data_IF_657100258199
#
_entry.id   IF_657100258199
#
_cell.length_a   1.000
_cell.length_b   1.000
_cell.length_c   1.000
_cell.angle_alpha   90.00
_cell.angle_beta   90.00
_cell.angle_gamma   90.00
#
_symmetry.space_group_name_H-M   'P 1'
#
loop_
_entity.id
_entity.type
_entity.pdbx_description
1 polymer ?
#
# COMPACT_ATOMS: atom_id res chain seq x y z
N UNK A 1 -13.14 32.00 71.41
CA UNK A 1 -12.15 33.13 71.55
C UNK A 1 -12.22 34.14 70.95
N UNK A 2 -12.71 35.89 71.58
CA UNK A 2 -12.31 36.84 71.48
C UNK A 2 -13.09 37.09 69.62
N UNK A 3 -14.00 37.53 69.39
CA UNK A 3 -14.09 39.10 69.56
C UNK A 3 -14.11 39.94 69.02
N UNK A 4 -14.38 40.99 68.01
CA UNK A 4 -14.41 42.33 67.74
C UNK A 4 -13.11 43.10 66.96
N UNK A 5 -13.40 43.68 66.37
CA UNK A 5 -13.92 45.27 65.82
C UNK A 5 -13.35 46.26 65.83
N UNK A 6 -12.48 46.48 64.23
CA UNK A 6 -13.00 48.26 64.06
C UNK A 6 -12.26 49.17 64.45
N UNK A 7 -12.77 49.91 63.12
CA UNK A 7 -12.14 51.19 63.36
C UNK A 7 -10.38 51.84 63.27
N UNK A 8 -9.90 53.23 63.02
CA UNK A 8 -10.58 54.14 62.03
C UNK A 8 -9.27 55.11 61.89
N UNK A 9 -9.30 55.81 60.61
CA UNK A 9 -8.49 57.48 61.10
C UNK A 9 -6.71 57.42 61.17
N UNK A 10 -6.47 58.08 59.73
CA UNK A 10 -5.54 58.94 59.65
C UNK A 10 -5.89 59.94 58.22
N UNK A 11 -6.73 61.20 58.29
CA UNK A 11 -6.37 62.25 58.52
C UNK A 11 -5.35 62.58 57.63
N UNK A 12 -4.95 64.29 56.87
CA UNK A 12 -5.55 65.12 56.49
C UNK A 12 -4.96 66.15 55.77
N UNK A 13 -5.08 66.54 55.36
CA UNK A 13 -4.58 68.18 54.66
C UNK A 13 -5.70 68.48 53.59
N UNK A 14 -6.78 69.27 53.64
CA UNK A 14 -6.60 70.41 53.69
C UNK A 14 -6.53 71.17 52.12
N UNK A 15 -7.67 71.34 51.83
CA UNK A 15 -8.18 73.01 51.32
C UNK A 15 -6.54 73.75 50.36
N UNK A 16 -6.97 74.12 49.00
CA UNK A 16 -7.44 74.78 48.82
C UNK A 16 -7.97 75.76 46.91
N UNK A 17 -8.94 76.17 46.45
CA UNK A 17 -8.74 77.15 45.57
C UNK A 17 -9.36 77.16 44.36
N UNK A 18 -10.49 77.04 43.90
CA UNK A 18 -10.74 77.85 42.90
C UNK A 18 -11.50 77.53 41.76
N UNK A 19 -13.09 78.31 41.47
CA UNK A 19 -14.01 77.98 40.25
C UNK A 19 -13.42 78.30 38.98
N UNK A 20 -13.88 78.03 38.08
CA UNK A 20 -14.55 77.80 36.92
C UNK A 20 -13.38 78.81 35.54
N UNK A 21 -13.37 78.30 34.72
CA UNK A 21 -13.91 79.03 33.25
C UNK A 21 -13.87 77.97 32.03
N UNK A 22 -14.57 77.94 30.99
CA UNK A 22 -15.28 77.23 29.81
C UNK A 22 -13.97 77.54 28.76
N UNK A 23 -13.29 76.42 28.51
CA UNK A 23 -13.01 76.72 27.21
C UNK A 23 -12.83 75.48 26.44
N UNK A 24 -13.47 75.51 25.08
CA UNK A 24 -13.86 74.76 24.09
C UNK A 24 -12.76 74.56 23.26
N UNK A 25 -12.41 73.48 22.51
CA UNK A 25 -12.57 73.23 21.52
C UNK A 25 -11.59 71.85 20.89
N UNK A 26 -11.61 71.30 19.79
CA UNK A 26 -10.64 70.10 19.16
C UNK A 26 -11.01 68.51 19.82
N UNK A 27 -11.76 68.10 19.02
CA UNK A 27 -11.52 66.58 18.08
C UNK A 27 -10.10 66.03 17.94
N UNK A 28 -9.30 65.48 17.94
CA UNK A 28 -8.24 64.95 18.10
C UNK A 28 -8.10 63.72 17.59
N UNK A 29 -7.77 62.86 16.86
CA UNK A 29 -7.83 61.62 16.34
C UNK A 29 -7.21 61.17 16.94
N UNK A 30 -7.59 59.43 17.48
CA UNK A 30 -7.00 58.83 18.41
C UNK A 30 -6.56 57.71 16.98
N UNK A 31 -5.37 57.70 16.69
CA UNK A 31 -4.55 56.71 15.82
C UNK A 31 -4.71 55.45 15.95
N UNK A 32 -5.45 54.94 15.01
CA UNK A 32 -5.70 53.45 14.82
C UNK A 32 -4.58 52.98 15.18
N UNK A 33 -4.75 52.00 15.91
CA UNK A 33 -3.37 50.39 16.15
C UNK A 33 -4.01 49.60 15.27
N UNK A 34 -3.31 49.86 14.14
CA UNK A 34 -3.49 48.47 12.93
C UNK A 34 -2.61 47.27 13.94
N UNK A 35 -3.98 46.25 14.55
CA UNK A 35 -2.97 44.71 15.05
C UNK A 35 -2.56 44.28 13.59
N UNK A 36 -0.99 44.12 13.44
CA UNK A 36 -0.37 43.59 12.50
C UNK A 36 -0.92 41.88 12.50
N UNK A 37 -2.20 41.74 11.73
CA UNK A 37 -2.18 40.06 12.16
C UNK A 37 -1.24 39.06 11.22
N UNK A 38 -0.80 38.08 11.82
CA UNK A 38 0.35 37.59 11.41
C UNK A 38 -0.28 37.37 10.33
N UNK A 39 0.88 37.56 9.04
CA UNK A 39 0.72 37.26 7.62
C UNK A 39 1.08 35.85 7.66
N UNK A 40 0.59 35.49 6.42
CA UNK A 40 0.82 33.92 5.74
C UNK A 40 2.36 34.16 5.58
N UNK A 41 2.99 32.87 6.18
CA UNK A 41 4.21 32.48 5.58
C UNK A 41 4.22 31.69 4.75
N UNK A 42 5.48 31.14 3.88
CA UNK A 42 5.61 30.83 3.28
C UNK A 42 5.34 29.21 3.67
N UNK A 43 4.89 28.34 3.25
CA UNK A 43 3.92 26.80 3.95
C UNK A 43 3.76 26.81 5.18
N UNK A 44 2.73 27.67 5.86
CA UNK A 44 1.60 28.12 6.68
C UNK A 44 0.54 27.54 6.22
N UNK A 45 -0.16 26.71 6.73
CA UNK A 45 -1.36 25.82 6.68
C UNK A 45 -1.48 24.35 7.14
N UNK A 46 -2.35 23.60 7.01
CA UNK A 46 -2.74 22.42 6.79
C UNK A 46 -2.22 21.91 5.52
N UNK A 47 -1.47 20.48 5.56
CA UNK A 47 -0.83 20.29 4.08
C UNK A 47 -1.78 19.26 3.64
N UNK A 48 -2.32 19.66 2.33
CA UNK A 48 -2.97 19.46 1.79
C UNK A 48 -3.05 17.74 0.89
N UNK A 49 -4.07 17.03 1.67
CA UNK A 49 -4.07 15.35 1.09
C UNK A 49 -3.80 15.31 -0.10
N UNK A 50 -4.29 16.04 -0.79
CA UNK A 50 -4.50 15.82 -2.62
C UNK A 50 -3.91 17.02 -3.02
N UNK A 51 -3.27 17.33 -4.43
CA UNK A 51 -2.83 17.10 -5.49
C UNK A 51 -3.49 18.92 -5.98
N UNK A 52 -4.80 18.55 -5.58
CA UNK A 52 -6.08 19.32 -6.52
C UNK A 52 -7.05 20.69 -5.43
N UNK A 53 -7.16 20.99 -5.44
CA UNK A 53 -8.28 21.80 -4.59
C UNK A 53 -9.28 21.23 -4.18
N UNK A 54 -9.35 20.98 -3.00
CA UNK A 54 -10.55 20.16 -2.52
C UNK A 54 -11.68 21.33 -2.15
N UNK A 55 -12.74 20.71 -2.32
CA UNK A 55 -14.30 21.38 -2.08
C UNK A 55 -14.99 20.72 -0.64
N UNK A 56 -15.46 21.40 0.43
CA UNK A 56 -16.74 20.21 1.22
C UNK A 56 -17.73 19.91 0.50
N UNK A 57 -18.48 18.75 0.46
CA UNK A 57 -19.45 18.46 0.12
C UNK A 57 -20.05 17.73 1.45
N UNK A 58 -21.33 17.93 1.78
CA UNK A 58 -21.92 16.93 2.86
C UNK A 58 -22.53 15.58 2.00
N UNK A 59 -21.96 14.57 2.85
CA UNK A 59 -22.38 13.10 2.74
C UNK A 59 -22.88 12.74 3.84
N UNK A 60 -24.20 12.01 3.27
CA UNK A 60 -24.80 10.95 4.59
C UNK A 60 -23.77 9.78 5.42
N UNK A 61 -23.69 9.99 6.36
CA UNK A 61 -22.82 9.14 7.71
C UNK A 61 -22.45 7.50 6.71
N UNK A 62 -23.68 7.00 6.42
CA UNK A 62 -23.36 5.42 5.90
C UNK A 62 -22.59 5.14 4.69
N UNK A 63 -22.24 6.53 3.92
CA UNK A 63 -21.41 6.27 2.41
C UNK A 63 -19.94 6.69 3.02
N UNK A 64 -19.42 7.65 4.09
CA UNK A 64 -18.72 8.32 4.28
C UNK A 64 -17.26 7.48 4.28
N UNK A 65 -17.40 5.85 4.80
CA UNK A 65 -16.37 4.97 4.54
C UNK A 65 -16.26 4.74 2.99
N UNK A 66 -17.30 4.00 2.36
CA UNK A 66 -16.99 4.09 0.71
C UNK A 66 -16.48 5.15 -0.04
N UNK A 67 -16.98 6.69 0.36
CA UNK A 67 -15.86 7.43 -0.40
C UNK A 67 -14.71 7.94 0.34
N UNK A 68 -14.82 7.79 1.41
CA UNK A 68 -12.82 7.21 1.67
C UNK A 68 -12.22 6.19 1.06
N UNK A 69 -12.59 5.12 0.92
CA UNK A 69 -12.34 4.20 0.08
C UNK A 69 -11.89 4.50 -1.26
N UNK A 70 -12.82 5.19 -1.97
CA UNK A 70 -12.57 5.31 -3.57
C UNK A 70 -11.86 6.46 -2.96
N UNK A 71 -12.06 7.33 -2.39
CA UNK A 71 -11.15 8.94 -2.56
C UNK A 71 -8.82 8.45 -2.49
N UNK A 72 -8.69 7.04 -2.09
CA UNK A 72 -7.78 6.77 -2.01
C UNK A 72 -7.08 6.56 -3.23
N UNK A 73 -5.74 7.44 -3.53
CA UNK A 73 -5.21 6.65 -4.93
C UNK A 73 -5.22 5.44 -5.16
N UNK A 74 -5.42 4.69 -5.96
CA UNK A 74 -5.44 3.68 -6.51
C UNK A 74 -3.50 3.46 -7.06
N UNK A 75 -2.77 2.57 -6.01
CA UNK A 75 -1.38 2.55 -6.80
C UNK A 75 -1.52 2.34 -8.51
N UNK A 76 -0.29 3.13 -9.12
CA UNK A 76 0.23 3.06 -10.12
C UNK A 76 0.12 1.61 -10.73
N UNK A 77 -0.50 1.00 -11.74
CA UNK A 77 -0.06 -0.49 -12.23
C UNK A 77 1.27 -0.79 -11.85
N UNK A 78 1.32 -2.29 -11.62
CA UNK A 78 3.11 -3.06 -11.11
C UNK A 78 3.53 -3.03 -12.35
N UNK A 79 3.25 -2.47 -12.94
CA UNK A 79 4.66 -2.40 -14.54
C UNK A 79 5.43 -2.16 -14.48
N UNK A 80 6.61 -2.73 -14.26
CA UNK A 80 7.86 -2.66 -14.19
C UNK A 80 8.69 -3.15 -15.51
N UNK A 81 9.62 -1.93 -16.11
CA UNK A 81 10.52 -2.68 -17.13
C UNK A 81 11.83 -3.35 -16.60
N UNK A 82 11.89 -2.82 -15.32
CA UNK A 82 12.96 -3.55 -14.86
C UNK A 82 13.18 -4.21 -13.67
N UNK A 83 13.09 -5.55 -14.00
CA UNK A 83 12.66 -6.98 -13.42
C UNK A 83 14.32 -7.93 -13.36
N UNK A 84 14.71 -8.17 -11.86
CA UNK A 84 15.64 -9.00 -11.72
C UNK A 84 15.25 -10.63 -11.95
N UNK A 85 15.50 -11.22 -13.18
CA UNK A 85 14.99 -12.09 -13.59
C UNK A 85 16.53 -13.34 -13.84
N UNK A 86 16.54 -14.15 -12.89
CA UNK A 86 17.74 -14.91 -12.68
C UNK A 86 17.69 -16.52 -12.96
N UNK A 87 18.83 -16.97 -14.02
CA UNK A 87 18.68 -18.19 -14.45
C UNK A 87 19.03 -18.87 -13.58
N UNK A 88 18.33 -20.20 -13.44
CA UNK A 88 18.81 -21.25 -12.60
C UNK A 88 20.01 -21.81 -12.99
N UNK A 89 21.22 -21.97 -11.73
CA UNK A 89 22.19 -23.29 -12.44
C UNK A 89 22.60 -24.72 -11.67
N UNK A 90 22.46 -25.65 -11.54
CA UNK A 90 22.36 -26.82 -10.99
C UNK A 90 23.92 -26.94 -10.44
N UNK A 91 24.21 -26.35 -9.31
CA UNK A 91 25.60 -26.69 -8.85
C UNK A 91 25.68 -28.08 -8.36
N UNK A 92 24.80 -28.44 -7.40
CA UNK A 92 25.09 -29.36 -6.18
C UNK A 92 23.45 -30.29 -6.38
N UNK A 93 23.31 -31.91 -5.76
CA UNK A 93 22.45 -32.19 -5.51
C UNK A 93 22.82 -32.47 -4.34
N UNK A 94 21.32 -32.41 -3.75
CA UNK A 94 21.55 -32.76 -2.08
C UNK A 94 20.28 -33.91 -1.73
N UNK A 95 20.68 -34.87 -1.43
CA UNK A 95 19.64 -35.71 -1.02
C UNK A 95 19.11 -35.67 0.69
N UNK A 96 18.15 -34.46 1.00
CA UNK A 96 17.77 -34.35 2.34
C UNK A 96 16.75 -35.60 2.54
N UNK A 97 16.92 -36.33 4.11
CA UNK A 97 16.30 -36.67 4.34
C UNK A 97 14.80 -36.64 4.59
N UNK A 98 13.60 -37.14 3.87
CA UNK A 98 12.06 -37.26 3.84
C UNK A 98 11.56 -37.82 4.85
N UNK A 99 11.00 -37.66 6.07
CA UNK A 99 10.60 -38.94 6.74
C UNK A 99 8.92 -38.70 6.56
N UNK A 100 8.73 -39.43 5.49
CA UNK A 100 7.21 -40.27 5.35
C UNK A 100 6.50 -40.46 6.92
N UNK A 101 5.87 -40.17 6.83
CA UNK A 101 5.04 -40.41 8.29
C UNK A 101 3.85 -41.36 7.65
N UNK A 102 4.02 -42.48 7.93
CA UNK A 102 2.93 -43.49 7.75
C UNK A 102 1.55 -43.16 8.20
N UNK A 103 0.67 -43.34 7.67
CA UNK A 103 -0.71 -42.59 8.08
C UNK A 103 -1.61 -43.69 9.31
N UNK A 104 -0.39 -44.75 9.29
CA UNK A 104 -0.95 -45.90 10.16
C UNK A 104 0.06 -46.08 11.33
N UNK A 105 -0.39 -45.19 12.99
CA UNK A 105 0.61 -45.25 14.02
C UNK A 105 0.41 -47.16 14.08
N UNK A 106 -0.26 -47.89 13.83
CA UNK A 106 -0.20 -49.40 14.39
C UNK A 106 0.86 -50.14 14.18
N UNK A 107 1.62 -50.44 13.44
CA UNK A 107 2.60 -51.25 13.58
C UNK A 107 3.96 -50.89 13.74
N UNK A 108 3.79 -51.92 14.83
CA UNK A 108 5.55 -51.52 16.26
C UNK A 108 6.65 -52.49 15.04
N UNK A 109 6.79 -52.92 13.99
CA UNK A 109 8.09 -52.53 13.39
C UNK A 109 7.76 -52.71 11.75
N UNK A 110 7.95 -51.12 11.47
CA UNK A 110 8.33 -50.75 10.07
C UNK A 110 9.90 -50.32 9.70
N UNK A 111 10.64 -51.01 8.94
CA UNK A 111 11.85 -50.58 8.35
C UNK A 111 11.08 -48.97 7.86
N UNK A 112 12.35 -47.75 8.51
CA UNK A 112 12.10 -46.67 8.11
C UNK A 112 12.74 -46.85 6.62
N UNK A 113 12.03 -46.60 5.38
CA UNK A 113 12.59 -46.65 4.75
C UNK A 113 12.99 -44.75 4.41
N UNK A 114 14.07 -44.82 4.47
CA UNK A 114 14.58 -43.20 4.55
C UNK A 114 14.21 -42.85 2.74
N UNK A 115 13.13 -42.31 2.47
CA UNK A 115 12.81 -41.45 1.24
C UNK A 115 14.17 -40.59 1.64
N UNK A 116 14.67 -40.05 0.05
CA UNK A 116 15.19 -38.93 0.25
C UNK A 116 14.23 -37.65 -0.78
N UNK A 117 14.44 -36.24 -0.93
CA UNK A 117 14.63 -35.17 -1.29
C UNK A 117 15.48 -34.50 -2.00
N UNK A 118 15.88 -34.69 -3.09
CA UNK A 118 16.07 -33.25 -3.98
C UNK A 118 15.02 -32.16 -3.83
N UNK A 119 15.55 -30.86 -3.53
CA UNK A 119 14.71 -29.56 -3.79
C UNK A 119 14.94 -29.65 -5.07
N UNK A 120 15.96 -29.39 -5.84
CA UNK A 120 16.44 -28.59 -7.06
C UNK A 120 15.48 -29.36 -7.98
N UNK A 121 15.30 -31.18 -7.91
CA UNK A 121 14.82 -32.11 -8.72
C UNK A 121 13.08 -32.20 -8.56
N UNK A 122 12.68 -31.72 -7.24
CA UNK A 122 11.67 -31.03 -6.72
C UNK A 122 10.50 -30.10 -7.39
N UNK A 123 11.53 -29.29 -7.44
CA UNK A 123 11.25 -27.17 -7.51
C UNK A 123 11.18 -26.94 -9.50
N UNK A 124 12.21 -27.68 -9.63
CA UNK A 124 13.13 -26.98 -11.41
C UNK A 124 12.89 -28.59 -12.13
N UNK A 125 12.02 -28.45 -13.07
CA UNK A 125 11.31 -29.42 -13.53
C UNK A 125 12.62 -29.29 -15.16
N UNK A 126 12.95 -27.82 -15.61
CA UNK A 126 13.68 -28.07 -16.56
C UNK A 126 14.36 -26.92 -16.12
N UNK A 127 16.13 -26.75 -15.76
CA UNK A 127 16.67 -25.70 -15.42
C UNK A 127 17.22 -24.73 -16.26
N UNK A 128 16.76 -25.23 -17.79
CA UNK A 128 17.49 -24.31 -18.86
C UNK A 128 15.91 -23.20 -18.68
N UNK A 129 14.95 -23.88 -18.87
CA UNK A 129 13.36 -23.10 -18.98
C UNK A 129 13.28 -22.29 -17.72
N UNK A 130 13.62 -22.66 -16.45
CA UNK A 130 13.18 -22.37 -15.09
C UNK A 130 14.12 -21.06 -14.74
N UNK A 131 13.28 -19.70 -14.37
CA UNK A 131 13.86 -18.42 -13.95
C UNK A 131 13.38 -18.04 -12.42
N UNK A 132 14.33 -17.74 -11.50
CA UNK A 132 14.08 -17.13 -10.47
C UNK A 132 13.98 -15.83 -10.39
N UNK A 133 12.83 -14.96 -10.27
CA UNK A 133 12.07 -13.56 -9.92
C UNK A 133 12.33 -13.09 -8.93
N UNK A 134 12.48 -11.86 -8.34
CA UNK A 134 12.39 -11.47 -6.84
C UNK A 134 11.06 -10.08 -7.12
N UNK A 135 10.03 -10.53 -6.29
CA UNK A 135 8.84 -9.78 -6.46
C UNK A 135 9.07 -8.80 -5.96
N UNK A 136 8.29 -7.46 -6.74
CA UNK A 136 8.60 -5.72 -6.22
C UNK A 136 7.26 -5.21 -6.08
N UNK A 137 6.09 -6.41 -6.28
CA UNK A 137 4.75 -5.57 -6.01
C UNK A 137 3.96 -6.46 -5.14
N UNK A 138 3.15 -5.85 -4.94
CA UNK A 138 2.04 -6.31 -3.79
C UNK A 138 0.62 -6.56 -4.56
N UNK A 139 0.35 -7.01 -5.93
CA UNK A 139 -0.58 -6.76 -6.69
C UNK A 139 -1.39 -8.17 -6.55
N UNK A 140 -0.40 -9.41 -5.99
CA UNK A 140 -0.44 -10.49 -6.16
C UNK A 140 -0.61 -11.14 -4.54
N UNK A 141 -1.34 -10.02 -4.05
CA UNK A 141 -0.57 -10.67 -2.34
C UNK A 141 -1.89 -11.51 -1.81
N UNK A 142 -2.97 -11.09 -2.17
CA UNK A 142 -4.31 -12.54 -2.11
C UNK A 142 -3.94 -13.64 -2.49
N UNK A 143 -2.50 -13.99 -3.72
CA UNK A 143 -2.31 -15.45 -4.07
C UNK A 143 -1.11 -16.05 -3.15
N UNK A 144 -0.73 -15.12 -1.88
CA UNK A 144 0.15 -15.67 -1.21
C UNK A 144 1.80 -15.13 -1.61
N UNK A 145 1.82 -14.29 -2.29
CA UNK A 145 2.59 -13.65 -2.99
C UNK A 145 2.87 -12.60 -2.47
N UNK A 146 3.95 -12.03 -1.62
CA UNK A 146 4.15 -10.79 -0.86
C UNK A 146 5.82 -10.28 -1.21
N UNK A 147 5.91 -8.88 -1.13
CA UNK A 147 6.74 -7.99 -1.31
C UNK A 147 8.26 -8.82 -1.12
N UNK A 148 9.38 -8.87 -1.87
CA UNK A 148 10.47 -9.54 -2.07
C UNK A 148 10.76 -10.96 -1.83
N UNK A 149 9.27 -11.90 -2.08
CA UNK A 149 9.30 -13.23 -2.33
C UNK A 149 10.00 -13.51 -3.65
N UNK A 150 10.59 -14.61 -4.02
CA UNK A 150 11.29 -15.09 -5.04
C UNK A 150 10.18 -16.30 -5.55
N UNK A 151 9.91 -16.11 -6.49
CA UNK A 151 9.08 -17.29 -7.55
C UNK A 151 9.68 -17.82 -8.60
N UNK A 152 9.72 -18.81 -8.93
CA UNK A 152 9.93 -19.69 -10.03
C UNK A 152 8.96 -19.60 -11.15
N UNK A 153 9.58 -19.29 -12.44
CA UNK A 153 9.23 -19.23 -13.73
C UNK A 153 9.22 -20.24 -14.96
N UNK A 154 8.60 -20.82 -15.14
CA UNK A 154 8.99 -21.71 -16.47
C UNK A 154 8.25 -21.10 -17.68
N UNK A 155 9.26 -21.19 -18.58
CA UNK A 155 9.15 -20.47 -19.82
C UNK A 155 8.70 -21.91 -20.53
N UNK A 156 8.88 -23.47 -20.59
CA UNK A 156 8.43 -24.45 -21.53
C UNK A 156 6.99 -24.73 -21.31
N UNK A 157 6.06 -24.51 -19.89
CA UNK A 157 4.85 -24.63 -19.95
C UNK A 157 3.84 -23.43 -20.21
N UNK A 158 2.79 -23.78 -21.03
CA UNK A 158 1.62 -23.20 -21.94
C UNK A 158 0.98 -22.60 -20.58
N UNK A 159 0.43 -21.56 -20.61
CA UNK A 159 -0.57 -20.72 -19.14
C UNK A 159 -1.99 -21.56 -20.01
N UNK A 160 -2.25 -21.71 -19.10
CA UNK A 160 -3.97 -21.94 -18.55
C UNK A 160 -4.65 -21.00 -18.41
N UNK A 161 -5.98 -21.04 -18.05
CA UNK A 161 -6.57 -20.02 -17.31
C UNK A 161 -6.69 -20.56 -15.54
N UNK A 162 -6.54 -19.55 -15.35
CA UNK A 162 -6.24 -19.26 -13.54
C UNK A 162 -4.93 -19.51 -13.34
N UNK A 163 -3.75 -19.66 -14.02
CA UNK A 163 -2.76 -20.22 -13.60
C UNK A 163 -2.02 -18.13 -13.74
N UNK A 164 -1.04 -18.58 -13.08
CA UNK A 164 -0.13 -17.13 -12.49
C UNK A 164 0.78 -17.31 -13.73
N UNK A 165 1.13 -16.13 -14.46
CA UNK A 165 1.97 -15.47 -15.25
C UNK A 165 2.73 -14.20 -15.08
N UNK A 166 3.86 -14.57 -15.52
CA UNK A 166 4.55 -13.22 -16.04
C UNK A 166 4.32 -12.80 -17.12
N UNK A 167 3.55 -11.86 -17.92
CA UNK A 167 3.37 -11.28 -18.80
C UNK A 167 4.13 -9.91 -19.22
N UNK A 168 4.35 -9.58 -20.37
CA UNK A 168 5.01 -8.76 -20.73
C UNK A 168 4.05 -7.85 -21.78
N UNK A 169 3.82 -6.66 -21.17
CA UNK A 169 2.79 -5.55 -22.21
C UNK A 169 3.18 -4.80 -22.01
N UNK A 170 3.09 -3.52 -23.33
CA UNK A 170 3.95 -2.73 -23.51
C UNK A 170 5.35 -2.47 -22.91
N UNK A 171 6.53 -3.34 -23.30
CA UNK A 171 7.55 -3.97 -22.82
C UNK A 171 7.69 -3.85 -21.51
N UNK A 172 6.52 -3.89 -20.71
CA UNK A 172 6.83 -3.90 -19.30
C UNK A 172 5.95 -5.19 -18.44
N UNK A 173 7.17 -5.64 -17.63
CA UNK A 173 6.70 -6.65 -16.85
C UNK A 173 5.50 -6.82 -16.09
N UNK A 174 4.56 -7.93 -15.67
CA UNK A 174 3.67 -7.61 -14.45
C UNK A 174 3.58 -9.55 -14.14
N UNK A 175 3.35 -9.70 -13.11
CA UNK A 175 2.96 -10.82 -12.63
C UNK A 175 1.29 -10.95 -12.19
N UNK A 176 0.48 -11.62 -12.50
CA UNK A 176 -0.93 -11.42 -12.54
C UNK A 176 -1.38 -13.08 -12.66
N UNK A 177 -2.23 -13.45 -12.79
CA UNK A 177 -3.68 -14.09 -13.09
C UNK A 177 -3.94 -14.29 -14.29
N UNK A 178 -3.78 -14.83 -15.28
CA UNK A 178 -4.06 -15.30 -16.66
C UNK A 178 -5.73 -15.70 -16.61
N UNK A 179 -6.83 -14.72 -16.96
CA UNK A 179 -8.26 -15.39 -16.86
C UNK A 179 -8.48 -15.49 -18.59
N UNK A 180 -9.09 -16.50 -18.55
CA UNK A 180 -9.62 -17.20 -20.33
C UNK A 180 -11.04 -17.22 -20.48
N UNK A 181 -11.89 -16.43 -20.67
CA UNK A 181 -13.21 -16.66 -20.63
C UNK A 181 -13.91 -16.75 -22.05
N UNK A 182 -14.59 -17.80 -22.31
CA UNK A 182 -15.46 -18.29 -23.56
C UNK A 182 -16.32 -17.62 -23.54
N UNK A 183 -16.62 -16.85 -24.59
CA UNK A 183 -17.77 -16.38 -25.06
C UNK A 183 -18.63 -16.89 -26.13
N UNK A 184 -20.09 -16.42 -25.71
CA UNK A 184 -20.88 -17.05 -26.90
C UNK A 184 -20.90 -17.00 -28.57
N UNK A 185 -19.51 -15.87 -29.02
CA UNK A 185 -19.86 -15.61 -30.19
C UNK A 185 -18.46 -16.47 -30.58
N UNK A 186 -17.83 -17.38 -29.63
CA UNK A 186 -16.69 -18.03 -29.95
C UNK A 186 -15.12 -17.43 -30.26
N UNK A 187 -15.40 -16.15 -29.62
CA UNK A 187 -14.68 -15.05 -29.19
C UNK A 187 -14.02 -15.66 -27.56
N UNK A 188 -12.57 -15.91 -27.55
CA UNK A 188 -12.00 -16.08 -26.37
C UNK A 188 -11.77 -14.59 -25.79
N UNK A 189 -12.13 -14.07 -24.55
CA UNK A 189 -11.49 -12.67 -23.92
C UNK A 189 -10.94 -13.27 -22.70
N UNK A 190 -9.69 -12.87 -22.87
CA UNK A 190 -8.25 -13.04 -22.04
C UNK A 190 -7.97 -11.28 -21.66
N UNK A 191 -7.92 -11.63 -20.48
CA UNK A 191 -7.28 -10.52 -19.49
C UNK A 191 -6.71 -11.06 -18.17
N UNK A 192 -5.85 -10.06 -17.40
CA UNK A 192 -4.88 -10.18 -16.67
C UNK A 192 -5.54 -9.94 -14.79
N UNK A 193 -5.61 -10.65 -13.85
CA UNK A 193 -6.75 -10.10 -12.98
C UNK A 193 -5.39 -9.93 -11.80
N UNK A 194 -5.68 -8.95 -11.05
CA UNK A 194 -5.33 -8.82 -9.87
C UNK A 194 -5.57 -9.97 -8.87
N UNK A 195 -4.46 -10.24 -7.91
CA UNK A 195 -5.16 -10.96 -6.71
C UNK A 195 -5.04 -9.78 -5.37
N UNK A 196 -5.24 -8.38 -5.59
CA UNK A 196 -5.05 -7.32 -5.11
C UNK A 196 -6.21 -6.23 -5.14
N UNK A 197 -7.13 -6.63 -4.03
CA UNK A 197 -8.25 -4.92 -4.37
C UNK A 197 -7.45 -3.75 -4.27
N UNK A 198 -6.69 -3.70 -3.87
CA UNK A 198 -5.59 -2.19 -4.14
C UNK A 198 -5.27 -2.16 -5.45
N UNK A 199 -4.95 -3.37 -6.45
CA UNK A 199 -4.43 -3.14 -7.47
C UNK A 199 -5.45 -3.21 -8.96
N UNK A 200 -5.96 -2.35 -10.07
CA UNK A 200 -7.31 -2.83 -10.98
C UNK A 200 -6.60 -3.81 -11.97
N UNK A 201 -7.19 -4.52 -12.43
CA UNK A 201 -7.30 -5.91 -13.36
C UNK A 201 -7.03 -5.12 -14.96
N UNK A 202 -5.94 -5.87 -15.42
CA UNK A 202 -5.96 -5.23 -16.90
C UNK A 202 -6.16 -6.21 -17.91
N UNK A 203 -7.14 -5.55 -18.48
CA UNK A 203 -7.84 -5.60 -19.93
C UNK A 203 -7.05 -5.46 -20.95
N UNK A 204 -6.71 -6.36 -21.54
CA UNK A 204 -6.27 -6.09 -23.00
C UNK A 204 -6.66 -5.36 -24.09
N UNK A 205 -6.89 -4.64 -24.97
CA UNK A 205 -7.74 -4.36 -26.18
C UNK A 205 -7.15 -4.87 -26.90
N UNK A 206 -7.77 -5.49 -28.13
CA UNK A 206 -7.71 -6.18 -29.39
C UNK A 206 -6.60 -6.23 -30.37
N UNK A 207 -5.87 -4.57 -30.34
CA UNK A 207 -4.61 -4.35 -31.05
C UNK A 207 -3.24 -4.46 -29.69
N UNK A 208 -3.43 -4.94 -28.41
CA UNK A 208 -2.22 -4.79 -27.81
C UNK A 208 -1.60 -6.13 -27.82
N UNK A 209 -0.17 -6.17 -27.92
CA UNK A 209 0.50 -7.63 -28.06
C UNK A 209 0.27 -8.14 -25.98
N UNK A 210 0.00 -8.95 -25.82
CA UNK A 210 0.59 -9.73 -24.43
C UNK A 210 1.19 -10.46 -24.80
N UNK A 211 2.21 -11.12 -24.34
CA UNK A 211 3.50 -11.90 -24.51
C UNK A 211 3.38 -12.36 -23.44
N UNK A 212 2.81 -13.37 -23.23
CA UNK A 212 3.63 -14.73 -21.69
C UNK A 212 5.02 -14.87 -21.78
N UNK A 213 5.88 -14.40 -20.95
CA UNK A 213 6.88 -14.90 -20.78
C UNK A 213 7.19 -16.34 -20.17
N UNK A 214 6.36 -16.65 -19.11
CA UNK A 214 6.56 -17.93 -18.62
C UNK A 214 4.95 -17.96 -17.13
N UNK A 215 5.37 -19.50 -16.64
CA UNK A 215 3.91 -19.66 -16.04
C UNK A 215 4.79 -19.67 -14.50
N UNK A 216 4.34 -18.86 -13.52
CA UNK A 216 4.70 -19.21 -12.26
C UNK A 216 4.71 -20.82 -11.53
N UNK A 217 5.67 -21.24 -11.09
CA UNK A 217 5.57 -23.08 -10.97
C UNK A 217 5.66 -22.97 -9.01
N UNK A 218 6.16 -22.06 -8.48
CA UNK A 218 6.58 -22.02 -7.39
C UNK A 218 6.85 -20.59 -6.42
N UNK A 219 6.46 -20.75 -5.40
CA UNK A 219 7.14 -19.22 -4.62
C UNK A 219 7.59 -19.93 -3.31
N UNK A 220 8.74 -19.35 -3.12
CA UNK A 220 10.18 -19.49 -1.88
C UNK A 220 9.93 -18.58 -1.61
N UNK A 221 9.36 -18.63 -0.02
CA UNK A 221 9.17 -17.69 1.04
C UNK A 221 9.91 -18.28 2.28
N UNK A 222 10.90 -16.99 2.47
CA UNK A 222 11.79 -17.56 3.89
C UNK A 222 10.99 -16.75 5.09
N UNK A 223 10.60 -17.63 6.10
CA UNK A 223 10.02 -17.06 7.53
C UNK A 223 10.77 -16.59 8.50
N UNK A 224 12.35 -16.52 8.34
CA UNK A 224 13.34 -16.40 9.47
C UNK A 224 14.28 -16.00 8.63
#
# INVERSE_FOLDING_TARGET
MCWQSFYLHGFLLILKKLQIQDIKMKVEDCPLIEHQHGGKRKNAGRKTHYQEKTVVMRVPESKVLEIKAWLKPKPEDDLSQKIELQAIRNRTALNIPYPSIPDDYSSTDQDYTEDFIDLNEYLVHNPLTTFVLRVNSLSMKNAGIDLDDQILIDRSLTAGHGDIVLALIHNEFTVKRLIKEKQQRAQTKIWLKAENPDYPDIYLRDEEPLIIWGVVTCILKKLR
#
